data_IF_779074562376
#
_entry.id   IF_779074562376
#
_cell.length_a   1.000
_cell.length_b   1.000
_cell.length_c   1.000
_cell.angle_alpha   90.00
_cell.angle_beta   90.00
_cell.angle_gamma   90.00
#
_symmetry.space_group_name_H-M   'P 1'
#
loop_
_entity.id
_entity.type
_entity.pdbx_description
1 polymer ?
#
# COMPACT_ATOMS: atom_id res chain seq x y z
N UNK A 1 33.45 13.59 -0.67
CA UNK A 1 33.09 12.25 -1.91
C UNK A 1 31.86 12.96 -2.70
N UNK A 2 31.46 12.93 -3.98
CA UNK A 2 30.11 13.05 -4.97
C UNK A 2 29.30 12.00 -5.17
N UNK A 3 28.05 11.93 -4.63
CA UNK A 3 26.99 10.95 -4.98
C UNK A 3 26.90 10.96 -6.25
N UNK A 4 26.69 9.78 -6.60
CA UNK A 4 25.99 9.14 -8.08
C UNK A 4 24.45 9.77 -8.09
N UNK A 5 23.61 9.81 -8.79
CA UNK A 5 22.18 9.75 -8.87
C UNK A 5 21.29 8.18 -8.78
N UNK A 6 21.76 7.22 -9.07
CA UNK A 6 21.77 6.23 -8.55
C UNK A 6 22.29 5.46 -6.81
N UNK A 7 23.17 6.35 -6.56
CA UNK A 7 23.15 5.78 -5.21
C UNK A 7 21.93 6.75 -4.22
N UNK A 8 22.14 8.40 -5.01
CA UNK A 8 21.34 9.01 -4.46
C UNK A 8 19.88 8.05 -3.79
N UNK A 9 19.41 7.63 -5.44
CA UNK A 9 18.45 6.94 -5.41
C UNK A 9 18.02 5.82 -4.48
N UNK A 10 19.10 4.83 -4.22
CA UNK A 10 19.19 3.85 -3.34
C UNK A 10 19.11 4.10 -2.07
N UNK A 11 19.54 5.05 -1.36
CA UNK A 11 19.89 5.90 0.04
C UNK A 11 18.23 6.25 0.56
N UNK A 12 17.93 6.80 -0.39
CA UNK A 12 16.66 7.19 -0.49
C UNK A 12 15.49 6.28 -0.54
N UNK A 13 15.51 5.58 -1.30
CA UNK A 13 15.01 3.38 -1.08
C UNK A 13 14.55 2.99 -0.09
N UNK A 14 16.01 3.19 0.24
CA UNK A 14 16.07 2.28 2.04
C UNK A 14 15.70 3.12 2.79
N UNK A 15 15.75 4.59 2.72
CA UNK A 15 14.86 5.15 4.00
C UNK A 15 13.64 5.03 3.94
N UNK A 16 12.80 5.28 2.97
CA UNK A 16 11.70 5.13 2.64
C UNK A 16 11.59 3.27 3.27
N UNK A 17 12.31 1.97 2.73
CA UNK A 17 11.82 0.67 3.67
C UNK A 17 11.31 1.33 4.96
N UNK A 18 12.54 1.63 5.63
CA UNK A 18 12.25 1.97 7.05
C UNK A 18 11.22 2.61 7.69
N UNK A 19 10.03 2.82 6.65
CA UNK A 19 8.89 3.66 6.87
C UNK A 19 7.82 2.55 6.91
N UNK A 20 6.26 3.01 7.35
CA UNK A 20 5.29 1.88 6.89
C UNK A 20 5.11 1.90 5.16
N UNK A 21 5.93 3.03 4.62
CA UNK A 21 5.43 2.83 3.25
C UNK A 21 5.95 2.09 2.21
N UNK A 22 5.18 0.91 1.76
CA UNK A 22 5.94 -0.26 1.00
C UNK A 22 5.88 0.48 -0.76
N UNK A 23 6.72 0.59 -1.16
CA UNK A 23 6.62 1.27 -3.02
C UNK A 23 6.31 -0.25 -4.06
N UNK A 24 5.86 -0.20 -4.64
CA UNK A 24 5.15 -1.19 -5.34
C UNK A 24 6.42 -0.78 -6.77
N UNK A 25 6.91 -2.04 -7.96
CA UNK A 25 7.77 -1.14 -8.76
C UNK A 25 7.18 -0.78 -9.87
N UNK A 26 7.70 -0.11 -10.93
CA UNK A 26 8.30 0.65 -12.14
C UNK A 26 8.37 0.25 -12.76
N UNK A 27 7.93 0.47 -14.22
CA UNK A 27 8.97 0.99 -15.49
C UNK A 27 9.77 1.68 -16.06
N UNK A 28 11.58 1.31 -16.03
CA UNK A 28 12.46 2.19 -16.14
C UNK A 28 12.41 2.11 -17.88
N UNK A 29 11.59 1.30 -18.74
CA UNK A 29 12.14 1.26 -19.91
C UNK A 29 11.89 2.00 -20.87
N UNK A 30 11.10 3.18 -20.34
CA UNK A 30 10.96 4.49 -21.03
C UNK A 30 12.43 5.44 -21.00
N UNK A 31 12.95 5.07 -20.53
CA UNK A 31 13.93 5.92 -20.04
C UNK A 31 15.71 5.42 -21.29
N UNK A 32 15.74 6.45 -22.00
CA UNK A 32 16.54 5.54 -23.05
C UNK A 32 18.46 5.53 -22.65
N UNK A 33 18.25 5.80 -21.25
CA UNK A 33 19.79 5.38 -20.22
C UNK A 33 19.14 4.12 -19.60
N UNK A 34 18.19 3.45 -19.22
CA UNK A 34 17.91 2.63 -18.39
C UNK A 34 19.17 1.27 -18.34
N UNK A 35 19.78 0.75 -19.23
CA UNK A 35 20.92 -0.13 -19.29
C UNK A 35 22.45 0.63 -18.68
N UNK A 36 22.08 1.85 -18.09
CA UNK A 36 22.99 2.26 -17.70
C UNK A 36 23.19 2.46 -15.87
N UNK A 37 21.76 1.71 -15.69
CA UNK A 37 21.62 1.23 -14.33
C UNK A 37 22.19 0.02 -13.77
N UNK A 38 23.07 0.12 -12.63
CA UNK A 38 23.62 -0.56 -12.15
C UNK A 38 23.05 -1.33 -11.50
N UNK A 39 23.41 -2.89 -11.62
CA UNK A 39 22.58 -4.23 -11.50
C UNK A 39 21.71 -3.84 -10.00
N UNK A 40 22.39 -3.34 -8.88
CA UNK A 40 22.27 -3.11 -7.23
C UNK A 40 21.12 -2.09 -7.23
N UNK A 41 21.03 -1.05 -8.30
CA UNK A 41 20.41 0.11 -8.50
C UNK A 41 18.74 -0.27 -8.78
N UNK A 42 18.83 -0.79 -9.37
CA UNK A 42 18.05 -1.01 -10.35
C UNK A 42 16.28 -1.37 -9.27
N UNK A 43 16.86 -2.39 -8.46
CA UNK A 43 15.29 -2.23 -7.77
C UNK A 43 14.86 -1.07 -7.15
N UNK A 44 15.79 -0.25 -6.33
CA UNK A 44 15.71 1.09 -5.98
C UNK A 44 14.90 1.85 -6.71
N UNK A 45 15.69 2.08 -7.98
CA UNK A 45 15.37 3.29 -9.07
C UNK A 45 13.80 2.74 -9.59
N UNK A 46 13.81 1.73 -10.10
CA UNK A 46 12.03 0.79 -10.56
C UNK A 46 11.44 1.74 -9.71
N UNK A 47 11.61 1.14 -8.10
CA UNK A 47 10.60 1.40 -7.17
C UNK A 47 10.01 3.26 -7.05
N UNK A 48 11.24 3.84 -7.47
CA UNK A 48 11.21 5.30 -7.18
C UNK A 48 10.48 5.99 -8.51
N UNK A 49 11.15 5.31 -9.54
CA UNK A 49 9.90 5.58 -10.71
C UNK A 49 9.13 5.37 -10.72
N UNK A 50 8.12 4.42 -10.68
CA UNK A 50 7.04 3.70 -10.03
C UNK A 50 5.94 4.65 -8.83
N UNK A 51 6.71 5.47 -7.73
CA UNK A 51 5.98 6.00 -7.19
C UNK A 51 6.03 7.43 -7.24
N UNK A 52 6.50 7.86 -8.76
CA UNK A 52 7.20 8.69 -9.05
C UNK A 52 7.83 10.31 -8.74
N UNK A 53 8.51 9.52 -7.31
CA UNK A 53 9.71 10.12 -7.34
C UNK A 53 10.42 10.50 -7.75
N UNK A 54 10.49 9.83 -8.70
CA UNK A 54 11.73 10.11 -9.94
C UNK A 54 11.27 10.36 -11.10
N UNK A 55 11.14 11.22 -11.97
CA UNK A 55 10.80 11.67 -13.62
C UNK A 55 11.52 11.07 -14.52
N UNK A 56 13.17 11.39 -13.81
CA UNK A 56 13.83 12.00 -15.09
C UNK A 56 14.03 13.38 -15.76
N UNK A 57 14.71 13.56 -16.67
CA UNK A 57 14.64 14.68 -17.45
C UNK A 57 15.51 14.35 -19.21
N UNK A 58 14.17 14.67 -20.45
CA UNK A 58 14.63 14.58 -21.72
C UNK A 58 14.46 12.84 -21.50
N UNK A 59 14.00 12.15 -21.27
CA UNK A 59 13.68 10.51 -21.46
C UNK A 59 14.89 10.12 -20.67
N UNK A 60 15.63 10.70 -19.83
CA UNK A 60 16.96 9.91 -19.09
C UNK A 60 16.71 10.06 -17.37
N UNK A 61 17.00 9.13 -17.15
CA UNK A 61 17.13 8.99 -15.65
C UNK A 61 18.71 9.62 -14.73
N UNK A 62 19.81 9.56 -16.09
CA UNK A 62 20.88 10.09 -15.58
C UNK A 62 21.93 9.23 -14.59
N UNK A 63 21.79 7.90 -14.53
CA UNK A 63 22.24 7.43 -13.14
C UNK A 63 23.86 7.46 -12.56
N UNK A 64 24.49 7.67 -13.28
CA UNK A 64 26.28 7.85 -13.41
C UNK A 64 26.31 9.02 -12.86
N UNK A 65 25.47 10.20 -12.71
CA UNK A 65 25.81 11.69 -13.32
C UNK A 65 26.03 11.98 -11.41
N UNK A 66 26.56 13.34 -11.36
CA UNK A 66 26.50 13.76 -9.89
C UNK A 66 25.47 14.05 -9.47
N UNK A 67 24.69 13.54 -8.11
CA UNK A 67 23.56 14.57 -7.56
C UNK A 67 23.68 15.73 -7.50
N UNK A 68 23.13 17.04 -7.89
CA UNK A 68 22.97 17.93 -7.43
C UNK A 68 22.30 18.30 -6.15
N UNK A 69 22.30 19.55 -5.69
CA UNK A 69 21.86 19.94 -4.00
C UNK A 69 20.14 19.80 -4.40
N UNK A 70 19.95 20.15 -6.10
CA UNK A 70 18.84 21.11 -6.42
C UNK A 70 17.51 19.41 -6.62
N UNK A 71 18.39 18.01 -7.30
CA UNK A 71 17.62 17.27 -7.58
C UNK A 71 17.56 16.48 -6.25
N UNK A 72 18.29 16.29 -5.19
CA UNK A 72 18.06 16.08 -3.87
C UNK A 72 16.99 16.42 -3.08
N UNK A 73 17.04 17.52 -3.59
CA UNK A 73 16.03 18.37 -2.66
C UNK A 73 14.52 18.17 -3.52
N UNK A 74 15.18 18.25 -4.59
CA UNK A 74 13.21 17.73 -5.41
C UNK A 74 12.88 16.39 -5.27
N UNK A 75 13.90 15.24 -4.95
CA UNK A 75 13.59 13.88 -4.90
C UNK A 75 13.53 13.75 -3.21
N UNK A 76 13.56 14.49 -2.17
CA UNK A 76 13.25 14.31 -0.64
C UNK A 76 11.85 15.38 -0.69
N UNK A 77 11.80 16.11 -1.61
CA UNK A 77 9.85 17.00 -1.60
C UNK A 77 9.28 15.58 -1.61
N UNK A 78 9.89 15.28 -3.13
CA UNK A 78 8.73 13.91 -4.00
C UNK A 78 8.59 12.72 -2.44
N UNK A 79 9.40 12.51 -1.95
CA UNK A 79 9.35 11.36 -1.13
C UNK A 79 8.91 11.51 0.48
N UNK A 80 9.06 12.71 0.45
CA UNK A 80 8.03 13.12 1.45
C UNK A 80 6.59 13.49 1.52
N UNK A 81 6.37 13.81 0.11
CA UNK A 81 4.91 13.60 -0.44
C UNK A 81 4.27 12.54 -0.86
N UNK A 82 5.14 11.12 -0.55
CA UNK A 82 4.72 10.10 -0.91
C UNK A 82 3.31 9.69 -0.57
N UNK A 83 2.15 9.42 -1.53
CA UNK A 83 1.17 8.43 -1.51
C UNK A 83 0.90 7.56 -1.86
N UNK A 84 0.81 6.51 -0.89
CA UNK A 84 0.53 4.76 -1.51
C UNK A 84 -0.48 4.13 -0.95
N UNK A 85 -0.95 4.14 -2.08
CA UNK A 85 -2.35 3.52 -2.36
C UNK A 85 -1.78 1.86 -1.55
N UNK A 86 -2.92 1.81 -0.46
CA UNK A 86 -3.13 0.37 0.26
C UNK A 86 -4.45 0.19 0.18
N UNK A 87 -4.80 -1.10 0.47
CA UNK A 87 -5.96 -2.02 1.32
C UNK A 87 -6.07 -2.15 2.64
N UNK A 88 -6.65 -2.01 3.19
CA UNK A 88 -6.88 -1.86 4.47
C UNK A 88 -8.32 -1.42 5.67
N UNK A 89 -8.26 -1.82 6.62
CA UNK A 89 -9.15 -1.14 7.80
C UNK A 89 -9.04 -0.91 8.45
N UNK A 90 -10.14 0.01 8.60
CA UNK A 90 -9.92 0.42 10.18
C UNK A 90 -10.51 -0.07 11.97
N UNK A 91 -9.86 -0.37 12.44
CA UNK A 91 -10.10 -0.93 14.06
C UNK A 91 -10.84 -0.53 14.92
N UNK A 92 -10.05 0.98 15.07
CA UNK A 92 -10.59 1.88 16.28
C UNK A 92 -9.86 2.75 15.28
N UNK A 93 -11.21 4.14 15.86
CA UNK A 93 -11.26 5.33 15.88
C UNK A 93 -11.59 5.95 17.07
N UNK A 94 -10.63 7.52 17.41
CA UNK A 94 -10.77 8.15 18.14
C UNK A 94 -10.67 9.74 18.01
N UNK A 95 -11.98 10.15 17.22
CA UNK A 95 -11.72 11.50 16.77
C UNK A 95 -11.14 11.64 15.19
N UNK A 96 -10.19 12.60 15.05
CA UNK A 96 -9.13 12.75 13.72
C UNK A 96 -8.13 11.49 13.86
N UNK A 97 -8.11 10.57 14.77
CA UNK A 97 -6.96 9.56 15.12
C UNK A 97 -7.89 8.28 14.68
N UNK A 98 -6.87 7.48 13.81
CA UNK A 98 -7.72 5.73 13.34
C UNK A 98 -6.04 4.55 13.87
N UNK A 99 -6.45 3.85 14.50
CA UNK A 99 -6.04 2.49 14.01
C UNK A 99 -6.03 2.07 13.35
N UNK A 100 -5.05 1.09 12.13
CA UNK A 100 -5.83 0.91 11.06
C UNK A 100 -4.46 -0.65 10.80
N UNK A 101 -5.07 -1.37 10.35
CA UNK A 101 -4.02 -2.77 9.55
C UNK A 101 -4.12 -2.57 8.14
N UNK A 102 -3.36 -2.79 7.87
CA UNK A 102 -2.84 -3.08 6.26
C UNK A 102 -1.92 -4.61 5.74
N UNK A 103 -2.38 -5.76 5.41
CA UNK A 103 -2.14 -6.86 5.27
C UNK A 103 -2.16 -7.38 7.26
N UNK A 104 -1.17 -7.72 7.25
CA UNK A 104 -0.64 -8.10 8.67
C UNK A 104 0.11 -7.02 9.58
N UNK A 105 0.05 -5.49 8.95
CA UNK A 105 0.67 -4.52 9.63
C UNK A 105 0.28 -3.52 10.45
N UNK A 106 -0.27 -3.27 11.51
CA UNK A 106 -0.46 -2.15 12.23
C UNK A 106 -0.03 -1.23 12.30
N UNK A 107 -1.25 0.03 12.16
CA UNK A 107 -0.99 1.47 11.88
C UNK A 107 -1.50 2.34 13.03
N UNK A 108 -1.10 2.62 14.21
CA UNK A 108 -1.24 3.19 15.47
C UNK A 108 -0.97 5.00 15.28
N UNK A 109 -2.62 5.48 15.77
CA UNK A 109 -2.34 7.37 16.14
C UNK A 109 -2.52 7.74 14.67
N UNK A 110 -2.91 7.33 13.55
CA UNK A 110 -2.25 7.88 11.99
C UNK A 110 -3.85 8.95 12.16
N UNK A 111 -3.50 9.97 11.76
CA UNK A 111 -4.17 11.06 11.48
C UNK A 111 -5.00 11.04 10.13
N UNK A 112 -6.38 10.96 10.44
CA UNK A 112 -7.30 11.56 9.21
C UNK A 112 -7.21 12.64 7.92
N UNK A 113 -6.85 12.56 7.35
CA UNK A 113 -6.88 13.83 6.50
C UNK A 113 -8.59 14.06 6.53
N UNK A 114 -8.79 15.46 6.12
CA UNK A 114 -9.95 15.77 5.75
C UNK A 114 -11.56 15.16 6.68
N UNK A 115 -10.80 15.15 7.96
CA UNK A 115 -11.79 14.15 8.88
C UNK A 115 -13.40 14.94 9.36
N UNK A 116 -13.87 14.22 8.84
CA UNK A 116 -15.40 14.64 8.70
C UNK A 116 -16.37 13.82 10.82
N UNK A 117 -16.88 15.02 11.48
CA UNK A 117 -17.00 14.33 13.14
C UNK A 117 -18.21 13.37 12.69
N UNK A 118 -19.01 13.37 11.66
CA UNK A 118 -20.42 12.69 11.18
C UNK A 118 -19.77 11.35 10.45
N UNK A 119 -18.85 10.96 10.09
CA UNK A 119 -18.41 9.49 9.83
C UNK A 119 -17.78 8.77 10.91
N UNK A 120 -18.32 7.48 10.81
CA UNK A 120 -18.12 6.32 11.55
C UNK A 120 -16.89 6.00 10.91
N UNK A 121 -15.78 5.53 11.31
CA UNK A 121 -14.75 5.21 10.94
C UNK A 121 -14.13 3.93 11.38
N UNK A 122 -14.55 3.82 12.65
CA UNK A 122 -14.26 2.49 12.69
C UNK A 122 -15.27 1.69 12.16
N UNK A 123 -14.67 0.16 11.61
CA UNK A 123 -15.09 -0.67 10.77
C UNK A 123 -14.92 -0.51 8.85
N UNK A 124 -14.58 0.32 8.68
CA UNK A 124 -14.00 0.89 7.36
C UNK A 124 -12.53 0.20 6.79
N UNK A 125 -13.24 -0.48 5.48
CA UNK A 125 -12.54 -0.78 4.76
C UNK A 125 -12.26 -0.86 3.22
N UNK A 126 -11.12 -0.82 2.67
CA UNK A 126 -11.33 -0.37 1.54
C UNK A 126 -9.72 0.16 1.19
N UNK A 127 -9.71 0.99 0.08
CA UNK A 127 -8.20 1.78 -0.32
C UNK A 127 -7.95 2.62 0.58
N UNK A 128 -6.64 3.26 1.21
CA UNK A 128 -5.98 3.84 1.93
C UNK A 128 -4.97 4.54 1.25
N UNK A 129 -5.30 6.25 1.23
CA UNK A 129 -4.09 6.52 0.88
C UNK A 129 -2.93 7.30 2.19
N UNK A 130 -1.84 6.70 1.89
CA UNK A 130 -0.76 7.37 3.25
C UNK A 130 0.24 8.47 2.99
N UNK A 131 0.49 9.28 3.68
CA UNK A 131 1.51 10.26 3.43
C UNK A 131 2.22 10.65 4.79
N UNK A 132 3.02 10.54 4.82
CA UNK A 132 4.46 11.09 5.90
C UNK A 132 4.94 12.58 5.65
N UNK A 133 4.69 13.62 6.55
CA UNK A 133 5.09 14.61 6.49
C UNK A 133 5.49 15.30 8.24
N UNK A 134 6.90 15.55 8.73
CA UNK A 134 7.10 16.13 9.73
C UNK A 134 7.60 15.08 10.60
N UNK A 135 7.12 13.27 10.34
CA UNK A 135 6.79 11.80 11.32
C UNK A 135 5.95 12.00 11.38
N UNK A 136 5.06 12.73 11.18
CA UNK A 136 3.14 12.17 11.54
C UNK A 136 2.69 11.44 10.30
N UNK A 137 2.30 10.56 10.60
CA UNK A 137 1.20 9.65 9.12
C UNK A 137 -0.17 10.10 8.81
N UNK A 138 -0.32 10.33 8.04
CA UNK A 138 -1.78 11.35 7.24
C UNK A 138 -2.19 9.79 6.29
N UNK A 139 -3.70 9.62 6.81
CA UNK A 139 -4.48 8.94 5.92
C UNK A 139 -5.60 9.52 4.87
N UNK A 140 -5.86 8.86 3.90
CA UNK A 140 -6.94 9.83 3.31
C UNK A 140 -7.82 8.17 3.04
N UNK A 141 -8.70 8.02 3.97
CA UNK A 141 -9.80 6.46 3.86
C UNK A 141 -10.88 7.13 2.54
N UNK A 142 -10.54 6.25 1.40
CA UNK A 142 -11.43 5.85 0.57
C UNK A 142 -12.07 4.89 0.69
N UNK A 143 -11.90 3.99 1.80
CA UNK A 143 -12.79 2.77 1.75
C UNK A 143 -14.41 3.03 2.03
N UNK A 144 -15.20 2.47 1.63
CA UNK A 144 -16.35 1.54 1.69
C UNK A 144 -16.62 1.18 3.24
N UNK A 145 -17.46 1.28 3.67
CA UNK A 145 -18.32 0.52 4.50
C UNK A 145 -18.03 -0.90 4.31
N UNK A 146 -17.95 -1.84 5.15
CA UNK A 146 -17.74 -3.29 4.75
C UNK A 146 -19.32 -3.29 4.10
N UNK A 147 -19.39 -3.70 2.51
CA UNK A 147 -20.37 -4.24 2.04
C UNK A 147 -20.65 -5.18 3.24
N UNK A 148 -22.02 -5.20 2.85
CA UNK A 148 -22.96 -6.73 3.20
C UNK A 148 -22.77 -8.08 1.81
N UNK A 149 -21.10 -8.05 1.73
CA UNK A 149 -20.82 -8.89 0.95
C UNK A 149 -20.16 -10.11 1.68
N UNK A 150 -20.93 -11.28 0.91
CA UNK A 150 -20.31 -13.04 1.46
C UNK A 150 -19.42 -12.94 0.16
N UNK A 151 -18.34 -13.67 1.04
CA UNK A 151 -17.21 -14.34 -0.03
C UNK A 151 -16.82 -15.45 0.72
N UNK A 152 -16.85 -16.72 -0.36
CA UNK A 152 -16.65 -18.12 -0.08
C UNK A 152 -15.20 -18.71 -0.45
N UNK A 153 -14.17 -18.94 0.63
CA UNK A 153 -12.80 -19.70 0.21
C UNK A 153 -13.14 -21.43 -0.08
N UNK A 154 -12.79 -21.71 -0.84
CA UNK A 154 -12.89 -22.97 -1.23
C UNK A 154 -11.77 -23.20 -2.31
N UNK A 155 -10.54 -24.59 -1.82
CA UNK A 155 -9.52 -24.65 -2.38
C UNK A 155 -8.56 -23.71 -2.90
N UNK A 156 -8.24 -22.31 -2.38
CA UNK A 156 -7.09 -21.42 -2.76
C UNK A 156 -7.88 -20.45 -3.32
N UNK A 157 -9.64 -20.16 -3.78
CA UNK A 157 -10.12 -19.48 -4.53
C UNK A 157 -10.97 -18.95 -3.43
N UNK A 158 -10.86 -17.42 -3.72
CA UNK A 158 -11.94 -16.82 -3.29
C UNK A 158 -13.06 -16.73 -4.66
N UNK A 159 -14.18 -16.88 -3.46
CA UNK A 159 -15.80 -16.77 -4.69
C UNK A 159 -16.58 -15.68 -3.69
N UNK A 160 -17.35 -14.29 -5.00
CA UNK A 160 -18.34 -13.80 -4.60
C UNK A 160 -19.01 -12.82 -5.50
N UNK A 161 -19.95 -12.36 -5.21
CA UNK A 161 -20.80 -11.85 -6.02
C UNK A 161 -20.41 -10.08 -6.60
N UNK A 162 -20.72 -10.01 -7.69
CA UNK A 162 -19.72 -8.85 -8.30
C UNK A 162 -20.86 -8.12 -9.59
N UNK A 163 -22.21 -7.29 -8.69
CA UNK A 163 -22.86 -6.59 -9.35
C UNK A 163 -23.88 -8.19 -9.66
N UNK A 164 -24.37 -8.52 -11.24
CA UNK A 164 -24.52 -9.86 -11.76
C UNK A 164 -24.10 -10.77 -12.15
N UNK A 165 -22.83 -10.85 -11.52
CA UNK A 165 -22.47 -12.12 -11.66
C UNK A 165 -21.11 -13.10 -10.26
N UNK A 166 -20.65 -13.76 -10.51
CA UNK A 166 -19.98 -14.04 -10.27
C UNK A 166 -18.66 -14.24 -10.22
N UNK A 167 -17.61 -13.75 -9.07
CA UNK A 167 -16.01 -13.66 -9.47
C UNK A 167 -15.36 -14.37 -9.02
N UNK A 168 -14.63 -15.21 -9.05
CA UNK A 168 -13.39 -15.78 -8.41
C UNK A 168 -12.23 -15.71 -8.91
N UNK A 169 -11.11 -15.59 -7.84
CA UNK A 169 -9.90 -14.93 -7.58
C UNK A 169 -9.02 -15.88 -6.45
N UNK A 170 -8.11 -16.56 -7.25
CA UNK A 170 -7.01 -17.45 -6.18
C UNK A 170 -6.46 -16.13 -5.27
N UNK A 171 -6.42 -17.26 -4.07
CA UNK A 171 -5.70 -16.55 -3.00
C UNK A 171 -4.27 -16.32 -3.35
N UNK A 172 -3.74 -15.70 -2.78
CA UNK A 172 -1.86 -15.48 -2.48
C UNK A 172 -1.57 -16.71 -1.91
N UNK A 173 -0.40 -17.08 -2.03
CA UNK A 173 0.29 -18.09 -0.82
C UNK A 173 0.23 -18.15 0.47
N UNK A 174 0.28 -16.58 0.61
CA UNK A 174 0.70 -15.79 1.74
C UNK A 174 -0.64 -14.99 2.42
N UNK A 175 -1.77 -15.52 1.65
CA UNK A 175 -3.25 -15.05 1.71
C UNK A 175 -3.57 -14.87 3.53
N UNK A 176 -4.26 -13.99 3.85
CA UNK A 176 -4.34 -14.00 5.48
C UNK A 176 -5.55 -13.76 5.29
N UNK A 177 -6.36 -13.90 6.41
CA UNK A 177 -7.74 -13.44 7.14
C UNK A 177 -7.69 -12.81 8.17
N UNK A 178 -8.23 -11.43 8.30
CA UNK A 178 -8.15 -9.97 9.22
C UNK A 178 -9.75 -9.79 9.85
N UNK A 179 -9.71 -10.52 10.86
CA UNK A 179 -10.62 -10.05 11.61
C UNK A 179 -11.05 -8.88 12.53
N UNK A 180 -11.29 -7.65 12.42
CA UNK A 180 -11.51 -6.09 11.68
C UNK A 180 -12.36 -5.95 13.50
N UNK A 181 -13.19 -7.10 13.79
CA UNK A 181 -13.95 -6.71 15.12
C UNK A 181 -13.57 -7.05 16.28
N UNK A 182 -12.02 -6.95 16.38
CA UNK A 182 -11.65 -7.08 17.68
C UNK A 182 -10.56 -6.73 18.04
N UNK A 183 -10.04 -5.37 19.01
CA UNK A 183 -9.58 -4.50 19.04
C UNK A 183 -8.07 -5.02 18.81
N UNK A 184 -7.68 -6.28 19.31
CA UNK A 184 -6.04 -6.90 18.64
C UNK A 184 -6.56 -7.46 17.54
N UNK A 185 -6.97 -7.45 16.32
CA UNK A 185 -7.91 -8.73 15.13
C UNK A 185 -6.68 -9.49 15.27
N UNK A 186 -7.36 -10.46 14.98
CA UNK A 186 -7.20 -12.37 14.80
C UNK A 186 -6.47 -12.16 13.45
N UNK A 187 -5.12 -12.89 12.80
CA UNK A 187 -4.68 -13.16 11.72
C UNK A 187 -4.79 -14.28 11.62
N UNK A 188 -5.72 -15.23 10.37
CA UNK A 188 -5.29 -16.16 9.84
C UNK A 188 -5.16 -16.62 9.34
N UNK A 189 -4.85 -18.09 8.50
CA UNK A 189 -4.70 -18.18 7.40
C UNK A 189 -6.24 -18.96 6.38
N UNK A 190 -6.42 -18.42 5.35
CA UNK A 190 -7.71 -19.14 5.15
C UNK A 190 -8.04 -20.75 4.98
N UNK A 191 -9.11 -21.29 5.45
CA UNK A 191 -9.30 -22.20 5.54
C UNK A 191 -9.96 -23.06 4.74
N UNK A 192 -9.77 -24.10 4.12
CA UNK A 192 -9.92 -25.06 2.80
C UNK A 192 -11.10 -25.08 2.75
N UNK A 193 -11.76 -25.13 3.82
CA UNK A 193 -13.40 -26.32 3.68
C UNK A 193 -14.65 -25.06 4.30
N UNK A 194 -14.65 -24.31 2.76
CA UNK A 194 -15.72 -23.99 2.59
C UNK A 194 -16.21 -22.89 3.36
N UNK A 195 -14.81 -21.99 3.71
CA UNK A 195 -14.66 -20.87 4.93
C UNK A 195 -15.84 -20.21 3.89
N UNK A 196 -16.64 -19.44 4.92
CA UNK A 196 -17.85 -17.81 4.38
C UNK A 196 -17.28 -16.76 5.40
N UNK A 197 -17.09 -15.40 4.57
CA UNK A 197 -16.74 -14.64 5.43
C UNK A 197 -17.66 -13.42 5.20
N UNK A 198 -18.04 -12.65 6.05
CA UNK A 198 -19.51 -11.67 5.84
C UNK A 198 -18.68 -10.50 6.11
N UNK A 199 -19.68 -9.38 5.25
CA UNK A 199 -18.87 -7.94 6.24
C UNK A 199 -17.27 -7.82 5.82
N UNK A 200 -17.34 -8.44 4.71
CA UNK A 200 -15.66 -8.53 4.12
C UNK A 200 -15.41 -7.60 2.96
N UNK A 201 -13.86 -7.33 3.05
CA UNK A 201 -13.33 -6.67 2.07
C UNK A 201 -12.44 -7.30 1.35
N UNK A 202 -12.26 -8.28 0.19
CA UNK A 202 -10.92 -8.78 -0.12
C UNK A 202 -9.72 -7.89 -0.62
N UNK A 203 -8.43 -7.67 -0.49
CA UNK A 203 -7.40 -7.10 -0.59
C UNK A 203 -6.74 -7.82 -2.00
N UNK A 204 -6.89 -7.51 -3.47
CA UNK A 204 -6.76 -7.95 -4.02
C UNK A 204 -5.53 -7.15 -4.93
N UNK A 205 -4.64 -7.59 -5.19
CA UNK A 205 -3.17 -7.04 -5.92
C UNK A 205 -2.83 -8.27 -6.93
N UNK A 206 -2.56 -7.81 -8.00
CA UNK A 206 -1.88 -8.89 -9.23
C UNK A 206 -2.67 -9.96 -9.92
N UNK A 207 -3.92 -9.36 -9.57
CA UNK A 207 -4.78 -10.38 -9.97
C UNK A 207 -5.15 -11.61 -8.73
N UNK A 208 -4.58 -11.53 -7.54
CA UNK A 208 -4.75 -12.54 -6.57
C UNK A 208 -5.48 -11.79 -5.13
N UNK A 209 -5.80 -12.68 -4.67
CA UNK A 209 -6.58 -12.17 -2.81
C UNK A 209 -5.40 -11.92 -1.73
N UNK A 210 -4.48 -11.23 -1.19
CA UNK A 210 -3.58 -10.67 -0.64
C UNK A 210 -3.98 -10.92 0.91
N UNK A 211 -5.23 -10.35 1.37
CA UNK A 211 -5.80 -10.22 2.91
C UNK A 211 -7.12 -10.43 2.40
N UNK A 212 -8.24 -11.18 3.27
CA UNK A 212 -9.69 -10.58 3.35
C UNK A 212 -9.66 -10.21 4.88
N UNK A 213 -10.36 -8.38 4.77
CA UNK A 213 -10.73 -8.26 5.60
C UNK A 213 -12.20 -8.41 5.91
N UNK A 214 -12.57 -8.93 7.51
CA UNK A 214 -13.86 -9.56 7.19
C UNK A 214 -14.32 -9.02 8.87
N UNK A 215 -15.49 -8.74 9.49
CA UNK A 215 -15.99 -7.91 10.77
C UNK A 215 -16.85 -9.63 11.21
N UNK A 216 -17.37 -10.02 12.89
CA UNK A 216 -17.99 -10.72 12.83
C UNK A 216 -19.50 -10.06 13.53
N UNK A 217 -19.65 -9.07 13.24
CA UNK A 217 -20.37 -8.06 14.06
C UNK A 217 -21.58 -7.44 12.84
#
# INVERSE_FOLDING_TARGET
>A
QSMTRQDAMVFLKRTIDRTALKLGTGSVSSFSDASRISNYAKPSVSALVGAKVIGGSKGKINPLSKVTRAEMAVMLYRATHLTVQSSGAVYQSRGDLVNLCIGTQNYCDVVIENYDPSVTYTGLMGYTDFRRVGGVTYVSLSGKRAIDRTVTYTNGVFTFADGEGTVSIPAAADCVAIDVSQPYHQLNAPTSTGSTYRHCYPSIEDGTVTAIYYSRI
#
